data_IF_147669813433
#
_entry.id   IF_147669813433
#
_cell.length_a   1.000
_cell.length_b   1.000
_cell.length_c   1.000
_cell.angle_alpha   90.00
_cell.angle_beta   90.00
_cell.angle_gamma   90.00
#
_symmetry.space_group_name_H-M   'P 1'
#
loop_
_entity.id
_entity.type
_entity.pdbx_description
1 polymer ?
#
# COMPACT_ATOMS: atom_id res chain seq x y z
N UNK A 1 -24.28 -12.67 -2.04
CA UNK A 1 -23.18 -11.63 -2.45
C UNK A 1 -21.75 -11.08 -1.88
N UNK A 2 -20.79 -10.97 -2.38
CA UNK A 2 -19.59 -10.58 -1.77
C UNK A 2 -19.43 -9.22 -2.66
N UNK A 3 -18.95 -7.94 -2.29
CA UNK A 3 -18.51 -6.75 -2.54
C UNK A 3 -17.24 -6.57 -2.99
N UNK A 4 -16.41 -7.01 -3.52
CA UNK A 4 -14.93 -6.80 -3.76
C UNK A 4 -14.23 -8.15 -3.65
N UNK A 5 -13.52 -8.41 -4.78
CA UNK A 5 -13.00 -9.54 -5.59
C UNK A 5 -11.20 -9.68 -4.63
N UNK A 6 -11.06 -8.75 -3.75
CA UNK A 6 -9.76 -8.77 -2.89
C UNK A 6 -9.61 -10.69 -2.15
N UNK A 7 -8.21 -10.24 -1.59
CA UNK A 7 -7.80 -11.45 -0.46
C UNK A 7 -9.33 -11.72 0.78
N UNK A 8 -9.69 -10.81 0.83
CA UNK A 8 -10.99 -10.48 2.49
C UNK A 8 -12.04 -11.64 1.37
N UNK A 9 -12.43 -11.01 0.64
CA UNK A 9 -13.59 -11.51 -0.71
C UNK A 9 -13.73 -12.77 -1.33
N UNK A 10 -12.48 -12.85 -1.64
CA UNK A 10 -12.06 -14.14 -2.38
C UNK A 10 -12.40 -15.54 -0.77
N UNK A 11 -11.29 -15.36 0.20
CA UNK A 11 -12.11 -16.29 1.13
C UNK A 11 -13.20 -16.47 1.67
N UNK A 12 -14.13 -15.36 1.94
CA UNK A 12 -15.48 -15.48 2.31
C UNK A 12 -16.16 -16.19 1.48
N UNK A 13 -15.89 -15.91 -0.10
CA UNK A 13 -16.25 -16.65 -0.94
C UNK A 13 -15.54 -18.42 -0.80
N UNK A 14 -14.60 -18.10 -0.76
CA UNK A 14 -14.40 -19.54 -0.41
C UNK A 14 -15.54 -20.53 0.33
N UNK A 15 -15.09 -20.09 1.62
CA UNK A 15 -15.84 -20.74 3.07
C UNK A 15 -17.52 -20.84 2.84
N UNK A 16 -18.01 -19.93 2.16
CA UNK A 16 -19.09 -19.70 1.97
C UNK A 16 -19.54 -20.72 0.75
N UNK A 17 -19.31 -21.00 -0.08
CA UNK A 17 -19.20 -22.02 -1.22
C UNK A 17 -19.11 -23.46 -0.48
N UNK A 18 -17.84 -23.69 0.31
CA UNK A 18 -17.32 -25.06 1.19
C UNK A 18 -18.74 -25.46 1.74
N UNK A 19 -19.64 -24.70 2.78
CA UNK A 19 -20.96 -24.76 3.34
C UNK A 19 -21.92 -24.62 2.30
N UNK A 20 -21.81 -24.78 1.14
CA UNK A 20 -22.77 -25.16 0.22
C UNK A 20 -24.34 -23.71 -0.15
N UNK A 21 -23.46 -22.55 0.28
CA UNK A 21 -23.85 -21.43 -0.76
C UNK A 21 -23.50 -21.16 -1.98
N UNK A 22 -24.52 -20.47 -2.97
CA UNK A 22 -24.18 -20.05 -4.01
C UNK A 22 -23.67 -18.72 -3.94
N UNK A 23 -22.84 -18.07 -4.04
CA UNK A 23 -22.17 -16.84 -4.16
C UNK A 23 -21.42 -16.58 -5.51
N UNK A 24 -21.97 -15.09 -5.09
CA UNK A 24 -21.50 -14.10 -6.48
C UNK A 24 -20.73 -13.10 -5.56
N UNK A 25 -19.30 -13.23 -6.38
CA UNK A 25 -18.13 -11.58 -5.70
C UNK A 25 -18.90 -10.70 -6.82
N UNK A 26 -18.65 -9.68 -6.70
CA UNK A 26 -18.55 -8.35 -7.67
C UNK A 26 -17.46 -7.50 -7.48
N UNK A 27 -16.42 -7.96 -8.03
CA UNK A 27 -15.90 -6.79 -8.35
C UNK A 27 -15.56 -5.76 -9.49
N UNK A 28 -14.97 -4.59 -8.89
CA UNK A 28 -15.10 -3.45 -10.17
C UNK A 28 -14.00 -3.21 -10.68
N UNK A 29 -12.63 -3.66 -10.69
CA UNK A 29 -11.93 -3.72 -11.25
C UNK A 29 -12.10 -5.38 -12.37
N UNK A 30 -11.35 -5.00 -13.63
CA UNK A 30 -10.99 -5.95 -14.81
C UNK A 30 -10.67 -7.44 -14.62
N UNK A 31 -10.30 -7.76 -13.24
CA UNK A 31 -9.91 -8.74 -13.09
C UNK A 31 -9.56 -9.02 -10.89
N UNK A 32 -10.22 -10.00 -10.31
CA UNK A 32 -10.23 -10.07 -9.14
C UNK A 32 -8.98 -10.46 -8.67
N UNK A 33 -8.31 -10.14 -7.67
CA UNK A 33 -7.21 -9.79 -6.34
C UNK A 33 -6.77 -9.32 -6.14
N UNK A 34 -7.53 -7.82 -6.09
CA UNK A 34 -8.02 -6.67 -5.37
C UNK A 34 -6.24 -6.15 -4.90
N UNK A 35 -5.77 -5.55 -3.94
CA UNK A 35 -4.64 -4.95 -3.82
C UNK A 35 -3.02 -5.70 -4.05
N UNK A 36 -3.59 -7.57 -3.88
CA UNK A 36 -2.21 -8.28 -4.05
C UNK A 36 -2.15 -8.05 -5.34
N UNK A 37 -3.01 -7.84 -6.74
CA UNK A 37 -3.01 -8.05 -8.29
C UNK A 37 -2.40 -6.78 -8.51
N UNK A 38 -3.17 -5.46 -8.07
CA UNK A 38 -2.51 -4.08 -8.89
C UNK A 38 -2.17 -3.30 -8.01
N UNK A 39 -1.35 -3.50 -6.53
CA UNK A 39 -0.48 -2.58 -5.59
C UNK A 39 1.08 -3.48 -5.28
N UNK A 40 0.67 -4.92 -4.88
CA UNK A 40 1.96 -5.53 -4.38
C UNK A 40 2.77 -5.77 -5.66
N UNK A 41 4.36 -5.50 -5.23
CA UNK A 41 4.85 -5.61 -6.61
C UNK A 41 5.39 -7.21 -7.08
N UNK A 42 5.16 -7.16 -8.02
CA UNK A 42 5.38 -8.95 -9.04
C UNK A 42 6.64 -9.51 -8.19
N UNK A 43 7.62 -8.89 -7.85
CA UNK A 43 8.68 -9.20 -7.10
C UNK A 43 8.44 -10.38 -6.22
N UNK A 44 6.97 -9.56 -5.10
CA UNK A 44 6.28 -10.50 -4.26
C UNK A 44 6.05 -11.64 -4.37
N UNK A 45 4.73 -11.39 -5.45
CA UNK A 45 3.82 -12.63 -5.97
C UNK A 45 3.69 -12.30 -7.48
N UNK A 46 3.37 -12.97 -8.00
CA UNK A 46 3.08 -13.35 -9.08
C UNK A 46 1.56 -13.57 -9.89
N UNK A 47 1.47 -12.95 -10.86
CA UNK A 47 -0.13 -13.10 -11.01
C UNK A 47 -1.22 -14.23 -11.36
N UNK A 48 0.40 -15.19 -11.63
CA UNK A 48 -0.22 -17.01 -12.01
C UNK A 48 -0.31 -17.63 -10.57
N UNK A 49 -0.06 -17.08 -9.61
CA UNK A 49 -0.57 -17.75 -7.96
C UNK A 49 -1.47 -17.03 -7.75
N UNK A 50 -1.91 -15.52 -7.87
CA UNK A 50 -3.38 -15.23 -7.47
C UNK A 50 -4.13 -15.98 -8.45
N UNK A 51 -4.29 -16.19 -9.87
CA UNK A 51 -4.91 -17.06 -10.24
C UNK A 51 -5.32 -17.79 -10.69
N UNK A 52 -4.40 -18.89 -9.65
CA UNK A 52 -4.44 -19.86 -9.19
C UNK A 52 -5.65 -20.45 -8.10
N UNK A 53 -5.91 -19.73 -7.09
CA UNK A 53 -6.42 -19.54 -6.68
C UNK A 53 -7.96 -18.86 -6.37
N UNK A 54 -7.76 -18.37 -7.83
CA UNK A 54 -9.46 -17.49 -7.96
C UNK A 54 -10.05 -18.55 -9.32
N UNK A 55 -8.92 -19.57 -9.93
CA UNK A 55 -9.44 -20.59 -10.97
C UNK A 55 -9.90 -21.22 -9.72
N UNK A 56 -9.62 -21.97 -8.18
CA UNK A 56 -9.70 -22.48 -7.69
C UNK A 56 -11.11 -22.42 -6.89
N UNK A 57 -11.54 -21.21 -6.14
CA UNK A 57 -12.69 -20.75 -6.00
C UNK A 57 -14.23 -20.71 -7.19
N UNK A 58 -13.34 -20.35 -8.51
CA UNK A 58 -14.78 -20.84 -9.31
C UNK A 58 -14.88 -21.73 -10.21
N UNK A 59 -13.81 -23.16 -9.96
CA UNK A 59 -14.32 -24.89 -9.68
C UNK A 59 -15.03 -25.16 -8.84
N UNK A 60 -15.33 -24.33 -7.66
CA UNK A 60 -16.44 -24.66 -6.62
C UNK A 60 -17.58 -24.29 -6.76
N UNK A 61 -17.90 -23.77 -7.46
CA UNK A 61 -18.98 -22.31 -8.44
C UNK A 61 -19.62 -21.25 -8.17
N UNK A 62 -18.32 -20.66 -7.19
CA UNK A 62 -18.27 -19.15 -7.15
C UNK A 62 -18.13 -18.16 -8.53
N UNK A 63 -19.58 -17.54 -8.52
CA UNK A 63 -19.16 -16.59 -9.85
C UNK A 63 -18.44 -15.43 -9.52
N UNK A 64 -17.78 -14.93 -10.26
CA UNK A 64 -16.97 -13.71 -10.24
C UNK A 64 -17.30 -12.99 -12.17
N UNK A 65 -17.96 -11.57 -11.09
CA UNK A 65 -18.09 -10.51 -11.96
C UNK A 65 -17.36 -9.49 -11.92
N UNK A 66 -16.41 -9.40 -13.21
CA UNK A 66 -15.18 -8.42 -13.15
C UNK A 66 -16.25 -6.63 -13.88
N UNK A 67 -15.62 -5.82 -13.76
CA UNK A 67 -16.13 -4.53 -14.48
C UNK A 67 -17.13 -3.91 -13.62
N UNK A 68 -17.65 -4.55 -12.42
CA UNK A 68 -18.85 -4.22 -12.08
C UNK A 68 -18.54 -3.81 -10.53
N UNK A 69 -18.76 -2.45 -10.75
CA UNK A 69 -19.09 -1.51 -9.18
C UNK A 69 -20.34 -1.68 -8.79
N UNK A 70 -20.17 -2.08 -7.61
CA UNK A 70 -21.62 -1.80 -6.68
C UNK A 70 -21.61 -0.62 -5.48
N UNK A 71 -22.74 0.13 -5.68
CA UNK A 71 -22.90 1.50 -4.76
C UNK A 71 -24.02 1.33 -3.96
N UNK A 72 -24.37 0.08 -4.12
CA UNK A 72 -25.67 0.21 -3.30
C UNK A 72 -26.09 -1.51 -3.09
N UNK A 73 -25.96 -1.74 -1.26
CA UNK A 73 -26.47 -3.18 -0.70
C UNK A 73 -27.48 -3.35 -1.15
N UNK A 74 -28.83 -2.04 -1.44
CA UNK A 74 -30.35 -2.28 -1.29
C UNK A 74 -30.65 -2.87 -2.86
N UNK A 75 -29.85 -2.98 -3.47
CA UNK A 75 -30.14 -2.96 -5.23
C UNK A 75 -29.27 -4.70 -4.96
N UNK A 76 -28.34 -5.13 -4.63
CA UNK A 76 -27.88 -6.23 -4.27
C UNK A 76 -29.23 -7.21 -3.79
N UNK A 77 -29.93 -6.45 -2.41
CA UNK A 77 -31.23 -7.07 -2.13
C UNK A 77 -31.98 -7.42 -2.53
N UNK A 78 -32.65 -6.74 -4.04
CA UNK A 78 -33.63 -6.35 -4.44
C UNK A 78 -33.21 -7.21 -5.54
N UNK A 79 -32.35 -7.82 -6.13
CA UNK A 79 -31.85 -8.82 -7.04
C UNK A 79 -31.98 -10.42 -6.34
N UNK A 80 -32.38 -10.18 -5.30
CA UNK A 80 -32.32 -11.64 -4.32
C UNK A 80 -31.42 -12.24 -3.48
N UNK A 81 -30.32 -11.13 -3.38
CA UNK A 81 -29.42 -12.09 -2.82
C UNK A 81 -30.06 -11.77 -1.22
N UNK A 82 -29.63 -13.25 -0.51
CA UNK A 82 -29.80 -13.13 1.01
C UNK A 82 -28.85 -12.37 1.89
N UNK A 83 -27.50 -11.83 1.40
CA UNK A 83 -26.58 -11.77 3.00
C UNK A 83 -25.99 -11.22 1.23
N UNK A 84 -25.23 -10.07 1.78
CA UNK A 84 -24.09 -9.37 1.24
C UNK A 84 -22.63 -8.94 2.20
N UNK A 85 -21.81 -9.62 1.75
CA UNK A 85 -20.18 -8.90 2.66
C UNK A 85 -19.80 -8.22 1.48
N UNK A 86 -19.47 -7.10 2.58
CA UNK A 86 -18.83 -6.32 2.13
C UNK A 86 -17.15 -6.32 2.47
N UNK A 87 -16.37 -6.73 1.09
CA UNK A 87 -14.92 -6.78 1.13
C UNK A 87 -14.25 -5.90 0.26
N UNK A 88 -14.53 -4.30 0.54
CA UNK A 88 -14.41 -3.40 -0.30
C UNK A 88 -12.70 -2.88 -0.06
N UNK A 89 -12.09 -3.44 0.93
CA UNK A 89 -10.76 -3.10 0.94
C UNK A 89 -10.48 -1.79 1.95
N UNK A 90 -9.28 -1.55 1.95
CA UNK A 90 -8.78 -0.15 2.68
C UNK A 90 -7.73 0.98 1.44
N UNK A 91 -8.53 1.36 0.26
CA UNK A 91 -7.85 1.86 -0.76
C UNK A 91 -7.99 3.38 -0.54
N UNK A 92 -8.56 4.38 0.62
CA UNK A 92 -8.02 5.55 0.96
C UNK A 92 -7.49 5.47 1.53
N UNK A 93 -5.58 6.47 0.91
CA UNK A 93 -4.62 6.87 1.38
C UNK A 93 -4.72 7.99 2.34
N UNK A 94 -3.73 7.46 3.20
CA UNK A 94 -3.74 8.06 4.42
C UNK A 94 -2.38 9.22 3.74
N UNK A 95 -2.69 10.74 4.14
CA UNK A 95 -2.28 11.78 3.81
C UNK A 95 -0.82 12.42 4.61
N UNK A 96 0.14 12.82 4.30
CA UNK A 96 0.91 13.79 4.85
C UNK A 96 0.71 15.05 3.89
N UNK A 97 1.06 16.37 4.06
CA UNK A 97 1.20 17.69 3.70
C UNK A 97 2.22 17.77 3.81
N UNK A 98 3.24 18.61 3.29
CA UNK A 98 4.42 19.30 3.29
C UNK A 98 4.02 20.58 3.30
N UNK A 99 4.78 21.94 3.79
CA UNK A 99 4.48 23.59 3.36
C UNK A 99 4.58 23.64 2.46
N UNK A 100 5.71 23.04 1.25
CA UNK A 100 6.37 23.43 0.12
C UNK A 100 6.43 22.23 -0.73
N UNK A 101 5.85 22.14 -1.52
CA UNK A 101 6.31 20.86 -2.96
C UNK A 101 4.98 19.76 -2.51
N UNK A 102 4.79 19.03 -3.74
CA UNK A 102 3.92 17.65 -3.65
C UNK A 102 4.39 16.40 -3.33
N UNK A 103 3.86 15.20 -2.88
CA UNK A 103 4.08 14.26 -2.55
C UNK A 103 2.87 13.31 -3.69
N UNK A 104 3.84 11.93 -3.95
CA UNK A 104 3.05 10.74 -4.28
C UNK A 104 2.54 9.98 -3.59
N UNK A 105 1.44 9.69 -3.33
CA UNK A 105 0.81 8.44 -2.77
C UNK A 105 1.23 7.53 -3.34
N UNK A 106 1.89 5.92 -1.89
CA UNK A 106 2.67 4.99 -1.99
C UNK A 106 1.81 3.61 -3.09
N UNK A 107 0.35 3.94 -2.36
CA UNK A 107 -0.22 2.80 -3.60
C UNK A 107 -0.96 2.97 -4.87
N UNK A 108 -0.81 4.66 -5.05
CA UNK A 108 -0.68 5.13 -6.48
C UNK A 108 0.53 4.60 -7.18
N UNK A 109 1.50 4.75 -6.46
CA UNK A 109 2.69 4.51 -7.08
C UNK A 109 3.27 3.20 -7.53
N UNK A 110 3.11 2.18 -6.44
CA UNK A 110 3.26 0.55 -6.68
C UNK A 110 2.14 0.17 -7.78
N UNK A 111 1.02 1.27 -8.21
CA UNK A 111 0.69 0.40 -9.00
C UNK A 111 0.68 0.86 -10.61
N UNK A 112 0.99 2.33 -10.22
CA UNK A 112 1.69 2.39 -11.57
C UNK A 112 3.29 1.65 -11.97
N UNK A 113 3.86 1.51 -10.72
CA UNK A 113 4.80 0.64 -11.08
C UNK A 113 4.80 -0.32 -11.69
N UNK A 114 3.66 -1.27 -11.29
CA UNK A 114 3.18 -2.56 -11.30
C UNK A 114 2.63 -2.53 -13.17
N UNK A 115 1.90 -1.30 -13.51
CA UNK A 115 1.42 -1.55 -14.32
C UNK A 115 2.05 -1.07 -15.87
N UNK A 116 3.37 -0.19 -15.26
CA UNK A 116 3.68 -0.15 -16.34
C UNK A 116 5.53 -0.56 -16.43
N UNK A 117 5.64 -2.14 -15.92
CA UNK A 117 6.70 -2.80 -15.50
C UNK A 117 7.79 -2.46 -15.00
N UNK A 118 7.55 -0.83 -14.34
CA UNK A 118 8.61 -0.61 -13.38
C UNK A 118 9.64 1.01 -14.18
N UNK A 119 9.14 1.16 -15.11
CA UNK A 119 9.28 2.61 -16.12
C UNK A 119 8.07 3.49 -16.07
N UNK A 120 9.01 4.16 -14.78
CA UNK A 120 8.30 5.35 -14.42
C UNK A 120 9.18 6.41 -14.30
N UNK A 121 9.02 7.88 -14.43
CA UNK A 121 9.89 8.97 -14.74
C UNK A 121 9.84 9.58 -13.17
N UNK A 122 10.19 9.16 -12.14
CA UNK A 122 10.02 9.69 -11.03
C UNK A 122 11.67 10.18 -10.09
N UNK A 123 12.95 10.60 -11.30
CA UNK A 123 14.04 11.42 -11.27
C UNK A 123 14.97 10.24 -10.58
N UNK A 124 16.11 10.58 -10.36
CA UNK A 124 17.68 9.99 -9.74
C UNK A 124 17.21 9.92 -8.12
N UNK A 125 16.54 10.73 -7.30
CA UNK A 125 16.67 10.69 -5.97
C UNK A 125 14.85 10.54 -5.51
N UNK A 126 14.71 9.44 -4.85
CA UNK A 126 13.32 9.36 -4.58
C UNK A 126 13.79 8.42 -3.10
N UNK A 127 12.51 9.56 -2.43
CA UNK A 127 12.56 9.63 -1.08
C UNK A 127 11.41 8.72 -0.87
N UNK A 128 11.14 8.08 0.21
CA UNK A 128 10.17 7.35 0.53
C UNK A 128 9.40 7.51 2.20
N UNK A 129 8.40 8.14 2.39
CA UNK A 129 7.99 8.33 3.60
C UNK A 129 7.14 7.48 4.42
N UNK A 130 7.97 6.65 5.40
CA UNK A 130 6.93 5.76 5.91
C UNK A 130 8.04 4.52 6.94
N UNK A 131 7.09 3.82 7.15
CA UNK A 131 7.51 2.52 8.31
C UNK A 131 6.80 1.26 8.45
N UNK A 132 6.14 1.15 7.64
CA UNK A 132 5.29 -0.50 7.45
C UNK A 132 5.48 -0.94 6.34
N UNK A 133 4.96 -2.53 6.07
CA UNK A 133 5.03 -3.14 4.96
C UNK A 133 4.74 -2.04 3.60
N UNK A 134 3.91 -1.28 3.71
CA UNK A 134 4.41 -0.84 2.38
C UNK A 134 5.20 -0.03 1.53
N UNK A 135 5.44 0.80 3.11
CA UNK A 135 6.99 1.51 2.57
C UNK A 135 7.87 0.71 2.22
N UNK A 136 7.68 -0.11 2.77
CA UNK A 136 9.40 -1.26 2.29
C UNK A 136 8.76 -2.05 0.58
N UNK A 137 7.32 -2.15 0.47
CA UNK A 137 7.75 -2.54 -0.72
C UNK A 137 7.97 -1.17 -1.86
N UNK A 138 7.21 -0.07 -1.16
CA UNK A 138 7.58 1.18 -2.20
C UNK A 138 8.73 1.48 -2.45
N UNK A 139 10.04 1.26 -1.22
CA UNK A 139 11.25 1.82 -1.15
C UNK A 139 11.64 0.71 -2.57
N UNK A 140 11.82 -0.58 -2.45
CA UNK A 140 12.14 -1.52 -3.25
C UNK A 140 11.59 -1.64 -4.84
N UNK A 141 10.67 -1.51 -4.93
CA UNK A 141 9.63 -0.44 -5.64
C UNK A 141 10.40 0.21 -6.71
N UNK A 142 10.66 1.27 -5.95
CA UNK A 142 11.23 2.93 -6.82
C UNK A 142 13.07 2.52 -6.79
N UNK A 143 13.32 1.44 -5.98
CA UNK A 143 15.04 1.13 -6.03
C UNK A 143 15.37 0.45 -7.79
N UNK A 144 14.19 -0.39 -8.46
CA UNK A 144 13.74 -0.71 -9.12
C UNK A 144 13.32 -0.01 -10.28
N UNK A 145 12.87 1.13 -10.46
CA UNK A 145 12.51 1.43 -11.37
C UNK A 145 13.49 2.49 -12.18
N UNK A 146 13.36 2.42 -13.44
CA UNK A 146 14.52 2.56 -14.60
C UNK A 146 14.82 3.80 -14.07
N UNK A 147 16.24 4.42 -14.00
CA UNK A 147 16.81 6.04 -13.85
C UNK A 147 16.89 6.05 -12.73
N UNK A 148 16.56 5.71 -11.45
CA UNK A 148 16.63 5.54 -10.09
C UNK A 148 17.90 5.50 -9.77
N UNK A 149 18.56 6.31 -9.11
CA UNK A 149 20.03 5.89 -8.50
C UNK A 149 19.47 5.88 -6.78
N UNK A 150 19.49 6.75 -6.26
CA UNK A 150 19.37 6.77 -4.66
C UNK A 150 17.89 6.87 -4.53
N UNK A 151 17.38 6.03 -3.04
CA UNK A 151 16.24 6.00 -2.68
C UNK A 151 16.85 6.13 -1.33
N UNK A 152 15.75 6.98 -0.62
CA UNK A 152 15.70 7.24 0.69
C UNK A 152 14.70 6.79 2.01
N UNK A 153 14.70 6.16 2.82
CA UNK A 153 13.88 5.14 3.59
C UNK A 153 13.77 6.22 4.48
N UNK A 154 12.42 7.35 4.95
CA UNK A 154 12.87 8.28 5.83
C UNK A 154 11.49 7.69 7.03
N UNK A 155 11.40 8.03 7.97
CA UNK A 155 11.08 7.85 9.09
C UNK A 155 11.30 8.32 10.51
N UNK A 156 10.04 8.81 10.97
CA UNK A 156 10.39 9.81 12.39
C UNK A 156 10.54 9.02 13.66
N UNK A 157 10.83 7.93 13.94
CA UNK A 157 11.17 7.18 14.94
C UNK A 157 12.64 6.59 14.70
N UNK A 158 13.17 5.19 15.44
CA UNK A 158 13.84 4.45 15.29
C UNK A 158 13.25 3.18 14.21
N UNK A 159 14.49 2.26 13.81
CA UNK A 159 14.10 0.86 13.18
C UNK A 159 12.99 0.26 14.81
N UNK A 160 13.25 0.26 15.65
CA UNK A 160 12.91 -0.08 16.72
C UNK A 160 11.28 0.04 16.96
N UNK A 161 10.95 0.87 16.59
CA UNK A 161 9.79 1.35 16.44
C UNK A 161 8.91 1.12 14.91
N UNK A 162 9.48 0.54 13.98
CA UNK A 162 9.09 0.62 12.90
C UNK A 162 7.85 -0.59 12.85
N UNK A 163 6.81 -0.46 11.85
CA UNK A 163 5.26 -1.86 11.95
C UNK A 163 5.85 -2.77 10.90
N UNK A 164 6.65 -2.08 10.03
CA UNK A 164 7.20 -3.91 9.19
C UNK A 164 8.24 -4.46 9.77
N UNK A 165 8.03 -5.71 9.42
CA UNK A 165 9.16 -7.13 10.07
C UNK A 165 9.85 -6.69 9.62
N UNK A 166 10.86 -7.19 10.35
CA UNK A 166 12.34 -7.03 10.53
C UNK A 166 13.43 -7.41 9.79
N UNK A 167 12.90 -8.44 8.91
CA UNK A 167 13.20 -8.67 7.78
C UNK A 167 12.90 -8.33 6.63
N UNK A 168 11.96 -7.52 6.28
CA UNK A 168 11.49 -6.60 5.15
C UNK A 168 12.51 -5.40 5.60
N UNK A 169 12.91 -5.06 6.54
CA UNK A 169 13.77 -3.88 5.99
C UNK A 169 14.97 -4.10 5.99
N UNK A 170 15.58 -5.52 6.40
CA UNK A 170 16.63 -5.94 5.66
C UNK A 170 17.32 -6.20 4.55
N UNK A 171 15.76 -6.87 3.99
CA UNK A 171 15.88 -6.91 2.38
C UNK A 171 15.72 -5.53 1.67
N UNK A 172 15.29 -4.52 2.26
CA UNK A 172 15.19 -3.18 1.50
C UNK A 172 16.78 -2.41 1.38
N UNK A 173 17.62 -2.76 2.64
CA UNK A 173 19.29 -2.10 2.83
C UNK A 173 19.72 -3.07 2.19
N UNK A 174 19.46 -3.89 2.13
CA UNK A 174 20.43 -5.57 0.80
C UNK A 174 20.33 -4.60 -0.18
N UNK A 175 19.13 -4.26 -0.67
CA UNK A 175 18.84 -3.82 -2.19
C UNK A 175 19.70 -2.26 -1.95
N UNK A 176 20.51 -1.69 -1.30
CA UNK A 176 20.81 -0.36 -1.31
C UNK A 176 19.84 0.64 -1.20
N UNK A 177 18.99 0.60 -0.18
CA UNK A 177 18.21 1.83 -0.19
C UNK A 177 19.19 2.33 1.43
N UNK A 178 19.25 3.61 1.05
CA UNK A 178 19.27 3.93 2.75
C UNK A 178 18.49 4.86 3.63
N UNK A 179 18.70 4.00 4.88
CA UNK A 179 17.39 4.36 5.78
C UNK A 179 18.08 5.54 6.64
N UNK A 180 16.92 6.33 6.53
CA UNK A 180 17.02 7.96 7.71
C UNK A 180 16.09 7.70 8.95
N UNK A 181 16.64 7.44 9.94
CA UNK A 181 15.63 7.83 11.23
C UNK A 181 15.51 8.69 11.53
N UNK A 182 14.84 8.88 12.69
CA UNK A 182 14.43 10.16 13.20
C UNK A 182 14.28 11.61 12.65
N UNK A 183 13.61 11.10 10.97
CA UNK A 183 13.29 12.67 10.38
C UNK A 183 11.92 12.66 9.83
N UNK A 184 11.40 13.85 10.27
CA UNK A 184 10.05 14.37 10.09
C UNK A 184 9.98 15.59 8.79
N UNK A 185 9.49 14.77 7.66
CA UNK A 185 9.45 15.69 6.34
C UNK A 185 8.88 17.21 6.51
N UNK A 186 8.94 18.64 6.16
CA UNK A 186 8.68 19.64 6.05
C UNK A 186 8.54 20.08 4.95
N UNK A 187 9.32 20.55 4.08
CA UNK A 187 9.00 20.64 2.38
C UNK A 187 10.33 20.30 1.56
N UNK A 188 9.69 20.45 0.41
CA UNK A 188 9.97 20.16 -0.92
C UNK A 188 10.84 21.00 -2.13
N UNK A 189 11.82 21.68 -1.70
CA UNK A 189 12.32 22.38 -2.55
C UNK A 189 13.55 21.98 -3.46
N UNK A 190 13.36 22.73 -4.57
CA UNK A 190 15.17 22.42 -5.62
C UNK A 190 15.18 21.30 -5.37
N UNK A 191 14.35 20.11 -5.09
CA UNK A 191 15.22 18.80 -5.64
C UNK A 191 15.93 18.48 -4.16
N UNK A 192 15.41 18.76 -3.48
CA UNK A 192 15.77 18.86 -1.75
C UNK A 192 14.78 18.54 -0.91
N UNK A 193 14.34 17.36 0.09
CA UNK A 193 13.89 17.65 1.32
C UNK A 193 14.21 17.59 2.49
N UNK A 194 13.55 18.90 2.65
CA UNK A 194 13.83 19.24 3.98
C UNK A 194 12.65 18.66 5.25
N UNK A 195 13.91 18.18 6.13
CA UNK A 195 13.45 17.28 7.28
C UNK A 195 13.81 17.65 8.77
N UNK A 196 13.24 17.77 9.79
CA UNK A 196 13.06 18.17 10.51
C UNK A 196 13.98 16.75 11.70
N UNK A 197 14.52 17.17 12.51
CA UNK A 197 15.56 15.66 13.53
C UNK A 197 14.20 15.27 14.71
N UNK A 198 14.01 14.18 14.90
CA UNK A 198 12.84 13.93 16.00
C UNK A 198 13.91 13.80 16.74
N UNK A 199 12.97 13.69 18.02
CA UNK A 199 13.75 13.48 19.39
C UNK A 199 12.55 12.09 19.70
N UNK A 200 12.97 10.80 20.10
CA UNK A 200 11.88 10.10 21.21
C UNK A 200 11.82 10.75 22.29
N UNK A 201 10.56 10.47 22.28
CA UNK A 201 9.49 10.70 24.31
C UNK A 201 9.23 9.71 24.87
N UNK A 202 8.03 9.79 25.65
CA UNK A 202 7.25 8.74 26.39
C UNK A 202 7.28 7.88 25.45
N UNK A 203 6.79 6.76 26.22
CA UNK A 203 5.95 5.49 24.98
C UNK A 203 4.49 5.89 25.06
N UNK A 204 3.78 5.50 24.49
CA UNK A 204 2.48 5.98 24.41
C UNK A 204 1.74 4.52 24.87
N UNK A 205 0.47 4.15 24.82
CA UNK A 205 -0.17 3.34 25.38
C UNK A 205 -0.19 2.23 24.55
N UNK A 206 0.43 2.06 23.04
CA UNK A 206 0.50 1.22 22.55
C UNK A 206 1.89 0.71 22.04
N UNK A 207 2.83 1.10 23.11
CA UNK A 207 4.41 0.53 23.31
C UNK A 207 4.78 1.47 22.18
N UNK A 208 4.31 2.28 21.69
CA UNK A 208 5.30 3.27 20.82
C UNK A 208 5.93 4.30 21.58
N UNK A 209 7.19 4.77 21.24
CA UNK A 209 8.09 6.41 22.00
C UNK A 209 6.76 7.18 20.86
N UNK A 210 6.15 8.17 21.57
CA UNK A 210 6.15 9.78 21.24
C UNK A 210 7.27 10.18 20.84
N UNK A 211 7.19 11.05 19.55
CA UNK A 211 8.51 11.99 19.15
C UNK A 211 8.26 13.46 19.09
N UNK A 212 9.04 13.95 19.12
CA UNK A 212 9.04 15.95 19.33
C UNK A 212 10.18 16.09 18.24
N UNK A 213 9.60 17.18 17.61
CA UNK A 213 10.47 18.05 16.80
C UNK A 213 11.72 18.78 17.99
N UNK A 214 13.06 18.69 17.15
CA UNK A 214 13.93 19.55 17.31
C UNK A 214 14.19 20.66 16.46
N UNK A 215 15.29 21.61 17.10
CA UNK A 215 15.44 22.84 16.20
C UNK A 215 16.66 22.16 15.16
N UNK A 216 17.07 21.06 14.98
CA UNK A 216 17.58 20.50 13.87
C UNK A 216 16.73 20.09 12.62
N UNK A 217 17.62 21.11 11.61
CA UNK A 217 17.30 19.96 9.84
C UNK A 217 18.62 19.78 9.48
N UNK A 218 17.54 18.68 8.51
CA UNK A 218 18.28 17.77 7.34
C UNK A 218 17.91 17.80 6.63
N UNK A 219 19.09 18.11 4.62
CA UNK A 219 18.22 18.32 3.75
C UNK A 219 18.62 16.40 3.49
N UNK A 220 17.68 15.98 2.79
CA UNK A 220 17.50 15.20 1.79
C UNK A 220 17.48 15.22 0.26
N UNK A 221 18.44 14.55 -0.56
CA UNK A 221 18.34 14.57 -2.06
C UNK A 221 16.84 14.24 -2.53
N UNK A 222 15.81 14.89 -3.19
CA UNK A 222 14.82 14.50 -3.79
C UNK A 222 14.21 14.64 -4.47
N UNK A 223 13.95 14.74 -5.58
CA UNK A 223 13.10 14.40 -6.55
C UNK A 223 11.49 14.16 -6.97
N UNK A 224 11.42 13.40 -5.90
CA UNK A 224 9.87 12.47 -5.96
C UNK A 224 10.13 12.25 -4.36
N UNK A 225 8.97 12.79 -3.85
CA UNK A 225 9.09 11.99 -2.40
C UNK A 225 7.35 10.87 -2.37
N UNK A 226 7.33 9.89 -2.32
CA UNK A 226 6.61 9.06 -1.80
C UNK A 226 6.42 8.73 -0.09
N UNK A 227 4.66 9.09 -0.58
CA UNK A 227 4.38 8.71 1.01
C UNK A 227 3.42 7.41 1.46
N UNK A 228 4.01 6.71 2.65
CA UNK A 228 3.66 5.49 2.68
C UNK A 228 3.44 5.33 4.40
N UNK A 229 2.21 6.60 4.55
CA UNK A 229 1.75 6.50 6.18
C UNK A 229 0.59 5.91 6.55
N UNK A 230 0.00 4.56 6.03
CA UNK A 230 -1.09 4.15 5.96
C UNK A 230 -2.32 3.98 5.06
N UNK A 231 -3.46 3.24 5.47
CA UNK A 231 -4.49 3.37 4.39
C UNK A 231 -5.64 3.73 4.94
N UNK A 232 -6.94 3.86 5.11
CA UNK A 232 -8.26 3.78 5.53
C UNK A 232 -9.25 3.07 4.76
N UNK A 233 -10.43 2.40 4.96
CA UNK A 233 -11.73 2.22 4.44
C UNK A 233 -12.24 3.59 3.76
N UNK A 234 -12.59 3.21 2.70
CA UNK A 234 -13.27 4.21 2.29
C UNK A 234 -14.80 3.81 2.13
N UNK A 235 -15.43 4.75 3.32
CA UNK A 235 -17.11 4.13 3.50
C UNK A 235 -18.33 5.47 3.08
N UNK A 236 -17.88 6.47 2.35
CA UNK A 236 -18.13 7.47 1.49
C UNK A 236 -19.50 7.12 0.66
#
# INVERSE_FOLDING_TARGET
AVVGGGPAGIAAAYFLAREGAAVTIFEKEEKAGGVIRYVIPGFRIGDAAIDKDISFIQKMGVEIRTNTEITSVADLKAQGYDAVILAIGAGKPGTLKLEKGETVNALKFLRDFKANDGKLNIGKNVVVIGGGNTAMDTARAAKRTEGVEHVYLVYRRTKRYMPAAEDELLEVLEEGVEFKELLSPVSLDGGRLLCKKMKLGQMDASGRAGVTETADVVEVPADTVIVAVGEKIDTD
#
